data_IF_563154044876
#
_entry.id   IF_563154044876
#
_cell.length_a   1.000
_cell.length_b   1.000
_cell.length_c   1.000
_cell.angle_alpha   90.00
_cell.angle_beta   90.00
_cell.angle_gamma   90.00
#
_symmetry.space_group_name_H-M   'P 1'
#
loop_
_entity.id
_entity.type
_entity.pdbx_description
1 polymer ?
#
# COMPACT_ATOMS: atom_id res chain seq x y z
N UNK A 1 -1.78 -36.87 -3.61
CA UNK A 1 -2.65 -36.29 -3.46
C UNK A 1 -1.97 -34.54 -2.68
N UNK A 2 -2.08 -33.20 -3.16
CA UNK A 2 -1.88 -32.68 -2.43
C UNK A 2 -3.61 -32.22 -1.13
N UNK A 3 -2.35 -32.06 -0.36
CA UNK A 3 -3.77 -32.04 1.17
C UNK A 3 -3.81 -30.41 0.60
N UNK A 4 -5.25 -30.18 0.26
CA UNK A 4 -5.56 -28.88 0.56
C UNK A 4 -5.77 -27.97 1.77
N UNK A 5 -4.74 -26.90 2.13
CA UNK A 5 -4.58 -26.01 3.20
C UNK A 5 -6.34 -26.01 3.32
N UNK A 6 -6.18 -26.31 4.85
CA UNK A 6 -7.19 -26.03 6.03
C UNK A 6 -7.49 -24.26 6.18
N UNK A 7 -8.28 -23.62 5.78
CA UNK A 7 -8.22 -22.39 6.11
C UNK A 7 -9.29 -21.90 7.09
N UNK A 8 -10.31 -23.05 7.76
CA UNK A 8 -11.40 -23.04 8.73
C UNK A 8 -10.78 -21.81 10.11
N UNK A 9 -9.50 -21.64 10.33
CA UNK A 9 -9.13 -21.08 11.39
C UNK A 9 -8.90 -19.31 11.39
N UNK A 10 -9.15 -19.37 9.98
CA UNK A 10 -8.93 -17.80 9.86
C UNK A 10 -10.61 -17.06 9.94
N UNK A 11 -10.55 -15.65 10.14
CA UNK A 11 -11.72 -15.18 10.00
C UNK A 11 -12.23 -14.72 8.52
N UNK A 12 -13.38 -14.17 8.33
CA UNK A 12 -13.95 -14.07 6.74
C UNK A 12 -13.41 -12.97 6.00
N UNK A 13 -12.58 -12.21 7.00
CA UNK A 13 -11.87 -11.07 6.18
C UNK A 13 -10.20 -11.26 5.68
N UNK A 14 -9.64 -12.89 6.50
CA UNK A 14 -8.78 -12.83 5.81
C UNK A 14 -8.61 -14.40 5.04
N UNK A 15 -9.77 -14.87 4.98
CA UNK A 15 -10.43 -15.94 3.38
C UNK A 15 -10.33 -15.13 2.47
N UNK A 16 -11.24 -13.79 2.71
CA UNK A 16 -11.27 -12.90 1.00
C UNK A 16 -9.90 -12.50 0.97
N UNK A 17 -9.48 -11.91 1.96
CA UNK A 17 -7.55 -11.39 1.61
C UNK A 17 -7.15 -12.33 0.74
N UNK A 18 -6.66 -13.61 0.95
CA UNK A 18 -6.04 -14.58 0.51
C UNK A 18 -6.68 -14.85 -1.13
N UNK A 19 -7.72 -14.96 -1.27
CA UNK A 19 -8.90 -15.33 -2.31
C UNK A 19 -8.72 -14.48 -3.36
N UNK A 20 -8.81 -13.12 -2.88
CA UNK A 20 -8.76 -11.86 -3.87
C UNK A 20 -6.80 -11.71 -4.45
N UNK A 21 -6.22 -12.09 -3.66
CA UNK A 21 -4.34 -12.04 -3.67
C UNK A 21 -4.43 -13.12 -4.61
N UNK A 22 -5.27 -14.47 -4.36
CA UNK A 22 -4.37 -15.33 -4.69
C UNK A 22 -4.98 -15.51 -6.88
N UNK A 23 -6.35 -14.34 -6.79
CA UNK A 23 -7.24 -14.42 -7.80
C UNK A 23 -6.16 -13.37 -8.58
N UNK A 24 -6.12 -12.46 -8.10
CA UNK A 24 -5.08 -11.21 -9.23
C UNK A 24 -3.80 -11.58 -9.11
N UNK A 25 -3.21 -12.86 -8.52
CA UNK A 25 -1.79 -13.44 -9.08
C UNK A 25 -2.08 -14.52 -10.22
N UNK A 26 -3.43 -15.14 -10.46
CA UNK A 26 -3.75 -16.10 -11.67
C UNK A 26 -4.24 -15.06 -12.72
N UNK A 27 -4.95 -13.85 -12.46
CA UNK A 27 -5.71 -13.18 -13.95
C UNK A 27 -5.06 -11.89 -13.63
N UNK A 28 -3.56 -11.54 -13.52
CA UNK A 28 -3.07 -10.84 -13.67
C UNK A 28 -3.50 -9.40 -13.31
N UNK A 29 -4.26 -9.26 -12.31
CA UNK A 29 -5.19 -8.00 -11.62
C UNK A 29 -4.32 -7.84 -10.21
N UNK A 30 -4.70 -6.27 -9.72
CA UNK A 30 -4.46 -5.28 -8.84
C UNK A 30 -5.70 -5.08 -8.24
N UNK A 31 -6.47 -6.12 -7.93
CA UNK A 31 -7.73 -5.43 -7.32
C UNK A 31 -7.28 -5.48 -5.88
N UNK A 32 -8.01 -4.09 -5.11
CA UNK A 32 -7.60 -4.24 -3.54
C UNK A 32 -7.60 -5.07 -2.68
N UNK A 33 -6.84 -5.80 -2.36
CA UNK A 33 -6.99 -6.93 -1.17
C UNK A 33 -7.69 -6.39 -0.25
N UNK A 34 -7.86 -5.58 0.53
CA UNK A 34 -8.83 -5.56 1.31
C UNK A 34 -9.56 -3.99 1.17
N UNK A 35 -10.53 -4.37 0.20
CA UNK A 35 -11.60 -3.14 -0.46
C UNK A 35 -12.19 -2.10 0.67
N UNK A 36 -12.17 -2.25 1.25
CA UNK A 36 -12.88 -1.15 2.44
C UNK A 36 -11.88 -0.30 2.98
N UNK A 37 -10.58 -1.05 3.45
CA UNK A 37 -9.24 -0.27 4.10
C UNK A 37 -9.27 0.37 2.59
N UNK A 38 -8.57 0.12 1.51
CA UNK A 38 -8.23 0.50 0.47
C UNK A 38 -9.06 1.87 -0.34
N UNK A 39 -11.00 2.44 0.39
CA UNK A 39 -11.52 3.21 0.42
C UNK A 39 -10.89 3.60 0.97
N UNK A 40 -10.28 3.89 2.32
CA UNK A 40 -10.63 4.63 3.34
C UNK A 40 -8.60 5.25 3.58
N UNK A 41 -7.70 4.03 2.71
CA UNK A 41 -6.77 4.85 2.43
C UNK A 41 -6.66 5.93 1.28
N UNK A 42 -7.33 5.39 0.33
CA UNK A 42 -7.82 6.60 -0.79
C UNK A 42 -8.66 7.85 -0.03
N UNK A 43 -9.32 8.03 0.23
CA UNK A 43 -10.01 8.90 1.10
C UNK A 43 -8.97 9.65 1.96
N UNK A 44 -7.90 8.93 3.10
CA UNK A 44 -6.90 9.82 3.43
C UNK A 44 -5.67 10.32 3.02
N UNK A 45 -5.67 9.58 1.84
CA UNK A 45 -4.46 10.13 0.78
C UNK A 45 -4.79 11.67 -0.02
N UNK A 46 -6.21 11.73 -0.17
CA UNK A 46 -6.98 12.74 -0.56
C UNK A 46 -6.67 14.19 0.15
N UNK A 47 -6.72 13.79 1.76
CA UNK A 47 -6.68 14.36 2.68
C UNK A 47 -5.37 15.07 2.51
N UNK A 48 -4.57 14.05 2.40
CA UNK A 48 -3.14 14.37 3.35
C UNK A 48 -2.37 15.18 1.83
N UNK A 49 -2.93 14.83 0.64
CA UNK A 49 -2.65 15.50 -0.54
C UNK A 49 -3.42 17.38 -0.40
N UNK A 50 -4.61 17.76 -0.10
CA UNK A 50 -4.78 18.80 0.13
C UNK A 50 -3.58 19.65 1.31
N UNK A 51 -3.33 18.65 2.70
CA UNK A 51 -2.36 19.15 3.40
C UNK A 51 -0.88 19.46 2.67
N UNK A 52 -0.68 18.77 1.29
CA UNK A 52 0.84 19.09 0.77
C UNK A 52 0.58 20.05 0.35
N UNK A 53 -0.35 20.70 0.04
CA UNK A 53 -0.13 22.35 -0.90
C UNK A 53 0.00 23.13 0.29
N UNK A 54 -0.92 22.92 1.38
CA UNK A 54 -0.97 24.05 2.49
C UNK A 54 0.82 24.53 3.14
N UNK A 55 1.19 22.75 3.64
CA UNK A 55 2.42 23.19 4.11
C UNK A 55 3.46 21.15 3.41
N UNK A 56 3.49 22.52 2.41
CA UNK A 56 5.04 20.99 2.08
C UNK A 56 5.80 20.58 2.48
N UNK A 57 6.30 21.25 3.60
CA UNK A 57 7.81 20.82 4.30
C UNK A 57 6.90 19.35 5.21
N UNK A 58 6.48 19.75 5.77
CA UNK A 58 5.19 18.78 6.86
C UNK A 58 5.24 17.41 6.03
N UNK A 59 4.60 17.46 4.80
CA UNK A 59 4.29 16.45 3.36
C UNK A 59 5.61 15.74 3.38
N UNK A 60 6.67 17.01 2.56
CA UNK A 60 7.59 15.48 2.44
C UNK A 60 8.59 15.14 3.57
N UNK A 61 8.28 15.34 4.84
CA UNK A 61 8.76 14.78 6.11
C UNK A 61 8.14 13.59 6.74
N UNK A 62 6.55 13.41 6.37
CA UNK A 62 5.56 12.47 6.26
C UNK A 62 5.94 11.41 4.99
N UNK A 63 5.77 11.90 3.77
CA UNK A 63 6.50 11.24 2.82
C UNK A 63 7.77 10.32 2.48
N UNK A 64 8.68 11.20 3.20
CA UNK A 64 10.03 10.34 3.71
C UNK A 64 10.14 9.20 4.64
N UNK A 65 8.99 9.34 5.94
CA UNK A 65 8.70 8.69 6.93
C UNK A 65 8.03 7.43 6.37
N UNK A 66 6.88 7.06 5.72
CA UNK A 66 6.02 6.51 4.89
C UNK A 66 7.22 5.23 3.84
N UNK A 67 7.81 6.24 3.35
CA UNK A 67 8.51 5.27 2.41
C UNK A 67 9.60 4.68 3.05
N UNK A 68 10.54 5.06 4.15
CA UNK A 68 11.04 4.32 5.19
C UNK A 68 10.30 3.29 5.62
N UNK A 69 8.94 3.18 5.99
CA UNK A 69 8.55 2.18 6.48
C UNK A 69 7.56 1.01 4.82
N UNK A 70 7.45 1.62 4.37
CA UNK A 70 7.42 0.82 2.92
C UNK A 70 8.27 -0.21 2.65
N UNK A 71 9.24 0.58 2.81
CA UNK A 71 10.38 0.06 2.60
C UNK A 71 11.05 -1.31 3.23
N UNK A 72 10.81 -0.78 4.67
CA UNK A 72 11.16 -2.42 5.70
C UNK A 72 10.04 -3.56 5.54
N UNK A 73 8.86 -2.58 5.01
CA UNK A 73 8.05 -3.67 5.43
C UNK A 73 8.01 -4.96 4.21
N UNK A 74 8.41 -4.26 2.37
CA UNK A 74 8.71 -5.05 1.22
C UNK A 74 10.15 -5.65 1.89
N UNK A 75 11.04 -5.38 2.55
CA UNK A 75 12.45 -5.68 2.63
C UNK A 75 12.32 -7.05 3.90
N UNK A 76 11.05 -7.22 4.91
CA UNK A 76 10.43 -7.94 5.72
C UNK A 76 11.10 -9.38 4.80
N UNK A 77 11.73 -10.31 5.03
CA UNK A 77 11.81 -11.63 4.40
C UNK A 77 10.55 -12.28 4.90
N UNK A 78 10.05 -12.92 3.54
CA UNK A 78 8.84 -14.15 4.16
C UNK A 78 9.39 -15.03 5.19
N UNK A 79 9.14 -14.98 5.70
CA UNK A 79 9.80 -16.26 6.61
C UNK A 79 9.53 -17.48 6.37
N UNK A 80 10.66 -17.71 5.43
CA UNK A 80 10.66 -19.07 4.84
C UNK A 80 11.83 -20.02 4.71
N UNK A 81 12.97 -19.04 5.86
CA UNK A 81 14.25 -20.17 6.73
C UNK A 81 13.31 -22.03 6.97
N UNK A 82 13.30 -22.75 6.35
CA UNK A 82 13.33 -24.10 6.86
C UNK A 82 11.59 -24.56 6.53
N UNK A 83 11.31 -24.25 4.89
CA UNK A 83 10.20 -24.52 4.45
C UNK A 83 9.88 -26.13 4.39
N UNK A 84 10.59 -27.15 4.49
CA UNK A 84 10.77 -28.61 4.25
C UNK A 84 10.43 -28.98 6.03
N UNK A 85 10.21 -27.90 6.40
CA UNK A 85 9.97 -28.32 8.04
C UNK A 85 8.63 -27.65 8.59
N UNK A 86 8.01 -26.39 8.10
CA UNK A 86 6.96 -25.61 8.24
C UNK A 86 5.38 -26.74 7.97
N UNK A 87 5.05 -26.48 9.77
CA UNK A 87 3.60 -26.88 9.48
C UNK A 87 2.32 -26.11 8.83
N UNK A 88 1.44 -27.03 8.26
CA UNK A 88 0.46 -25.96 7.37
C UNK A 88 0.03 -25.16 7.88
N UNK A 89 -0.12 -24.64 9.14
CA UNK A 89 -0.88 -23.05 9.84
C UNK A 89 0.74 -22.62 9.66
N UNK A 90 1.61 -22.63 9.82
CA UNK A 90 2.76 -21.89 9.47
C UNK A 90 2.82 -21.54 8.16
N UNK A 91 3.21 -21.67 7.16
CA UNK A 91 2.85 -21.76 6.10
C UNK A 91 1.57 -20.85 5.73
N UNK A 92 0.31 -20.98 6.33
CA UNK A 92 -0.79 -20.08 6.45
C UNK A 92 -0.45 -18.89 6.47
N UNK A 93 0.14 -18.77 8.23
CA UNK A 93 0.02 -17.54 8.72
C UNK A 93 1.41 -16.30 7.69
N UNK A 94 2.05 -17.19 7.61
CA UNK A 94 3.27 -16.54 6.32
C UNK A 94 2.72 -15.63 5.46
N UNK A 95 1.59 -16.63 4.35
CA UNK A 95 1.14 -16.31 3.40
C UNK A 95 -0.14 -14.69 3.38
N UNK A 96 -0.79 -15.00 4.53
CA UNK A 96 -1.09 -13.84 5.26
C UNK A 96 -0.57 -12.40 5.62
N UNK A 97 0.69 -12.87 6.28
CA UNK A 97 1.57 -11.86 6.68
C UNK A 97 2.03 -11.36 5.59
N UNK A 98 2.45 -12.10 4.43
CA UNK A 98 2.81 -11.33 3.33
C UNK A 98 1.96 -10.90 2.71
N UNK A 99 0.57 -10.98 1.90
CA UNK A 99 -0.33 -10.35 1.70
C UNK A 99 -0.83 -9.11 2.36
N UNK A 100 -0.60 -8.84 3.89
CA UNK A 100 -0.90 -7.63 4.63
C UNK A 100 -0.02 -6.78 4.74
N UNK A 101 1.38 -7.53 4.76
CA UNK A 101 2.50 -6.40 4.60
C UNK A 101 2.80 -5.62 3.41
N UNK A 102 2.44 -6.67 1.95
CA UNK A 102 2.26 -6.02 0.39
C UNK A 102 1.11 -5.00 0.31
N UNK A 103 -0.11 -5.52 1.04
CA UNK A 103 -1.08 -4.27 0.88
C UNK A 103 -1.11 -2.96 1.47
N UNK A 104 -0.20 -3.10 2.57
CA UNK A 104 0.00 -1.35 3.45
C UNK A 104 0.91 -0.77 3.08
N UNK A 105 2.08 -1.34 2.13
CA UNK A 105 3.33 -1.14 1.62
C UNK A 105 2.79 -0.48 0.29
N UNK A 106 1.66 -0.83 -0.45
CA UNK A 106 1.19 -0.34 -1.81
C UNK A 106 0.37 0.60 -1.49
N UNK A 107 -0.49 1.26 -0.38
CA UNK A 107 -1.04 2.04 0.51
C UNK A 107 -0.01 3.21 0.49
N UNK A 108 1.06 3.02 1.57
CA UNK A 108 2.09 4.09 1.69
C UNK A 108 2.22 4.71 0.35
N UNK A 109 3.06 3.93 -0.69
CA UNK A 109 3.29 4.35 -2.01
C UNK A 109 2.51 5.39 -3.08
N UNK A 110 1.31 4.71 -2.44
CA UNK A 110 -0.48 5.25 -3.04
C UNK A 110 -0.56 7.26 -2.30
N UNK A 111 0.03 7.14 -0.85
CA UNK A 111 0.24 8.39 -0.34
C UNK A 111 1.27 8.98 -0.44
N UNK A 112 1.94 8.80 -0.75
CA UNK A 112 3.51 9.68 -1.34
C UNK A 112 2.97 9.87 -2.59
N UNK A 113 2.64 9.31 -3.65
CA UNK A 113 2.29 9.66 -5.18
C UNK A 113 1.50 10.66 -5.03
N UNK A 114 0.34 10.06 -4.51
CA UNK A 114 -0.61 11.95 -4.37
C UNK A 114 0.02 13.21 -3.47
N UNK A 115 0.39 12.93 -2.90
CA UNK A 115 0.97 13.97 -1.87
C UNK A 115 2.61 14.32 -2.78
N UNK A 116 2.84 13.90 -3.54
CA UNK A 116 4.51 14.24 -4.12
C UNK A 116 3.40 15.29 -5.40
N UNK A 117 2.14 14.55 -5.99
CA UNK A 117 1.77 15.17 -7.27
C UNK A 117 0.80 16.43 -6.40
N UNK A 118 0.51 16.43 -5.92
CA UNK A 118 -0.45 17.76 -5.27
C UNK A 118 0.73 19.11 -4.96
N UNK A 119 2.13 18.62 -4.33
CA UNK A 119 2.54 19.69 -3.86
C UNK A 119 3.69 20.22 -5.05
N UNK A 120 3.71 19.64 -6.30
CA UNK A 120 4.38 19.63 -8.04
C UNK A 120 3.41 20.50 -8.30
N UNK A 121 2.27 20.10 -8.42
CA UNK A 121 0.96 20.75 -9.02
C UNK A 121 0.98 22.48 -8.54
N UNK A 122 1.03 22.80 -6.80
CA UNK A 122 0.91 23.77 -6.01
C UNK A 122 1.95 24.90 -7.04
N UNK A 123 3.58 24.41 -6.85
CA UNK A 123 4.24 24.91 -7.28
C UNK A 123 4.07 25.41 -9.24
N UNK A 124 3.96 24.80 -9.79
CA UNK A 124 3.14 24.89 -10.83
C UNK A 124 2.27 25.78 -11.20
N UNK A 125 1.66 25.77 -10.36
CA UNK A 125 0.21 26.75 -10.38
C UNK A 125 0.70 27.92 -9.55
N UNK A 126 1.89 28.01 -9.29
CA UNK A 126 2.63 29.95 -8.31
C UNK A 126 3.77 29.94 -9.67
N UNK A 127 4.00 29.29 -10.74
CA UNK A 127 4.84 29.60 -12.03
C UNK A 127 4.19 30.07 -13.19
N UNK A 128 3.05 30.02 -13.25
CA UNK A 128 2.18 30.02 -14.43
C UNK A 128 1.45 31.03 -14.49
N UNK A 129 2.09 32.66 -13.26
CA UNK A 129 0.95 33.60 -13.21
C UNK A 129 1.78 34.83 -13.56
N UNK A 130 3.23 34.37 -14.12
CA UNK A 130 4.09 35.83 -14.22
C UNK A 130 3.97 36.31 -15.74
N UNK A 131 3.12 36.44 -16.50
CA UNK A 131 3.13 36.44 -18.02
C UNK A 131 1.56 37.85 -17.94
N UNK A 132 1.09 38.85 -17.32
CA UNK A 132 0.53 39.67 -17.61
C UNK A 132 1.00 41.40 -16.80
N UNK A 133 1.76 41.46 -17.69
CA UNK A 133 2.07 43.25 -17.51
C UNK A 133 3.23 43.68 -17.98
N UNK A 134 3.35 44.00 -18.97
CA UNK A 134 4.83 44.82 -19.58
C UNK A 134 3.57 45.34 -20.92
N UNK A 135 3.71 46.48 -19.78
CA UNK A 135 3.10 48.55 -20.64
C UNK A 135 4.81 48.76 -21.30
#
# INVERSE_FOLDING_TARGET
MSKELNWDNFSEAEKDAIAIAYKNMLDGTEEPIFPRCHILFDTLSELLADVSIVNPELSSRLCGELQCIAKVLLELPPSLANQEDMSDEEVQKTLLQNIVVSFVARQFHQIIAQCNTASQMAVMGLTGGENESIH
#
